data_IF_419363344040
#
_entry.id   IF_419363344040
#
_cell.length_a   1.000
_cell.length_b   1.000
_cell.length_c   1.000
_cell.angle_alpha   90.00
_cell.angle_beta   90.00
_cell.angle_gamma   90.00
#
_symmetry.space_group_name_H-M   'P 1'
#
loop_
_entity.id
_entity.type
_entity.pdbx_description
1 polymer ?
#
# COMPACT_ATOMS: atom_id res chain seq x y z
N UNK A 1 20.60 -7.87 10.18
CA UNK A 1 20.89 -8.27 8.74
C UNK A 1 19.67 -9.69 8.62
N UNK A 2 18.83 -9.67 7.40
CA UNK A 2 18.08 -10.37 7.16
C UNK A 2 18.91 -11.73 6.40
N UNK A 3 18.25 -12.80 6.82
CA UNK A 3 18.92 -14.25 6.31
C UNK A 3 18.54 -14.39 4.76
N UNK A 4 19.63 -14.67 4.04
CA UNK A 4 19.38 -15.04 2.45
C UNK A 4 17.91 -15.83 2.17
N UNK A 5 17.35 -16.23 3.42
CA UNK A 5 15.90 -17.10 3.43
C UNK A 5 14.86 -16.36 3.35
N UNK A 6 14.82 -15.30 4.48
CA UNK A 6 13.76 -14.09 4.29
C UNK A 6 13.59 -13.13 3.36
N UNK A 7 14.29 -12.82 2.02
CA UNK A 7 14.68 -11.92 1.17
C UNK A 7 13.50 -12.90 -0.03
N UNK A 8 14.12 -14.29 -0.21
CA UNK A 8 13.62 -15.19 -1.00
C UNK A 8 12.16 -14.92 -0.85
N UNK A 9 11.57 -14.73 0.37
CA UNK A 9 9.79 -15.08 0.50
C UNK A 9 9.27 -14.11 0.42
N UNK A 10 9.41 -12.77 0.61
CA UNK A 10 9.13 -11.32 0.08
C UNK A 10 8.67 -11.16 -1.48
N UNK A 11 9.89 -12.09 -2.43
CA UNK A 11 9.77 -11.68 -3.78
C UNK A 11 8.55 -11.99 -4.64
N UNK A 12 7.38 -13.20 -4.23
CA UNK A 12 6.25 -12.88 -4.81
C UNK A 12 5.38 -11.41 -4.66
N UNK A 13 5.08 -11.29 -3.66
CA UNK A 13 4.31 -9.97 -3.67
C UNK A 13 5.39 -8.51 -3.99
N UNK A 14 6.16 -8.48 -3.74
CA UNK A 14 6.98 -7.28 -5.03
C UNK A 14 6.76 -6.84 -6.21
N UNK A 15 6.83 -8.88 -6.67
CA UNK A 15 7.19 -9.32 -7.95
C UNK A 15 5.50 -9.13 -8.52
N UNK A 16 4.39 -9.49 -7.58
CA UNK A 16 3.24 -8.78 -8.02
C UNK A 16 2.78 -7.45 -8.09
N UNK A 17 2.78 -7.08 -7.26
CA UNK A 17 2.61 -5.39 -7.45
C UNK A 17 3.91 -4.78 -8.06
N UNK A 18 4.79 -5.63 -8.96
CA UNK A 18 5.47 -4.34 -9.78
C UNK A 18 4.84 -4.85 -11.44
N UNK A 19 4.33 -6.06 -11.42
CA UNK A 19 3.59 -6.49 -12.36
C UNK A 19 2.55 -5.63 -12.49
N UNK A 20 1.50 -5.65 -11.34
CA UNK A 20 0.21 -4.41 -11.36
C UNK A 20 0.58 -2.94 -11.73
N UNK A 21 1.93 -2.21 -10.98
CA UNK A 21 2.47 -1.26 -10.96
C UNK A 21 2.70 -1.25 -12.60
N UNK A 22 3.43 -2.19 -13.14
CA UNK A 22 3.80 -2.29 -14.64
C UNK A 22 2.32 -2.16 -15.13
N UNK A 23 1.28 -2.86 -15.21
CA UNK A 23 0.10 -2.80 -16.20
C UNK A 23 -0.55 -1.54 -15.64
N UNK A 24 -0.79 -0.81 -15.13
CA UNK A 24 -1.11 0.43 -14.42
C UNK A 24 -0.18 1.32 -15.52
N UNK A 25 0.88 1.74 -15.98
CA UNK A 25 1.76 2.77 -16.82
C UNK A 25 1.67 2.31 -18.06
N UNK A 26 1.32 0.60 -18.49
CA UNK A 26 0.74 0.48 -19.73
C UNK A 26 -0.46 1.17 -20.21
N UNK A 27 -1.66 1.23 -19.03
CA UNK A 27 -2.70 1.60 -19.05
C UNK A 27 -2.43 3.12 -19.23
N UNK A 28 -1.83 3.81 -18.34
CA UNK A 28 -1.20 5.33 -18.62
C UNK A 28 -0.63 5.64 -19.91
N UNK A 29 0.01 4.76 -20.42
CA UNK A 29 0.40 5.29 -22.17
C UNK A 29 -1.56 5.00 -22.83
N UNK A 30 -1.45 3.91 -22.78
CA UNK A 30 -3.26 3.77 -23.68
C UNK A 30 -3.76 5.07 -23.92
N UNK A 31 -4.19 5.75 -22.16
CA UNK A 31 -4.88 6.26 -21.84
C UNK A 31 -3.92 7.85 -22.70
N UNK A 32 -3.07 8.29 -22.22
CA UNK A 32 -2.40 9.24 -23.30
C UNK A 32 -2.14 9.65 -24.52
N UNK A 33 -1.83 8.21 -25.10
CA UNK A 33 -2.26 8.14 -26.42
C UNK A 33 -3.12 8.31 -27.26
N UNK A 34 -4.94 8.03 -26.75
CA UNK A 34 -5.97 7.98 -27.08
C UNK A 34 -6.52 9.41 -26.88
N UNK A 35 -5.70 10.11 -25.52
CA UNK A 35 -6.46 11.60 -25.27
C UNK A 35 -6.69 12.49 -25.94
N UNK A 36 -7.76 13.51 -25.19
CA UNK A 36 -8.40 14.94 -26.27
C UNK A 36 -6.91 15.66 -26.34
N UNK A 37 -7.08 16.59 -27.14
CA UNK A 37 -6.23 17.30 -27.86
C UNK A 37 -6.99 18.79 -27.54
N UNK A 38 -8.05 19.04 -27.58
CA UNK A 38 -8.54 20.15 -27.44
C UNK A 38 -8.46 20.69 -26.27
N UNK A 39 -8.50 21.97 -25.97
CA UNK A 39 -8.58 22.97 -25.02
C UNK A 39 -9.22 22.85 -23.65
N UNK A 40 -8.21 22.62 -22.86
CA UNK A 40 -9.16 22.49 -21.76
C UNK A 40 -8.70 23.52 -20.18
N UNK A 41 -9.84 24.04 -19.58
CA UNK A 41 -9.82 25.18 -18.83
C UNK A 41 -9.81 24.76 -17.67
N UNK A 42 -8.56 25.20 -16.63
CA UNK A 42 -8.67 24.86 -15.54
C UNK A 42 -9.58 25.93 -14.43
N UNK A 43 -10.66 24.90 -13.79
CA UNK A 43 -11.13 25.33 -12.65
C UNK A 43 -10.58 25.69 -10.94
N UNK A 44 -10.34 26.97 -10.78
CA UNK A 44 -9.27 27.02 -9.47
C UNK A 44 -9.88 26.39 -7.90
N UNK A 45 -11.36 26.19 -8.21
CA UNK A 45 -12.26 25.17 -7.06
C UNK A 45 -11.98 23.77 -7.09
N UNK A 46 -11.38 22.90 -8.10
CA UNK A 46 -11.07 21.83 -7.79
C UNK A 46 -9.97 21.44 -7.25
N UNK A 47 -9.08 22.81 -6.54
CA UNK A 47 -7.38 22.92 -6.01
C UNK A 47 -7.43 22.49 -4.84
N UNK A 48 -7.22 21.45 -4.19
CA UNK A 48 -7.40 20.96 -2.97
C UNK A 48 -6.00 20.61 -2.14
N UNK A 49 -4.97 21.81 -2.24
CA UNK A 49 -3.57 21.93 -2.04
C UNK A 49 -3.34 22.27 -0.34
N UNK A 50 -4.55 22.94 0.45
CA UNK A 50 -4.38 22.91 1.63
C UNK A 50 -4.63 21.51 2.58
N UNK A 51 -5.63 20.85 1.79
CA UNK A 51 -6.43 19.57 2.23
C UNK A 51 -4.87 18.87 2.34
N UNK A 52 -4.06 18.52 1.14
CA UNK A 52 -2.93 17.66 0.75
C UNK A 52 -2.02 17.96 2.08
N UNK A 53 -1.91 19.30 2.21
CA UNK A 53 -0.63 19.40 3.12
C UNK A 53 -1.48 19.37 4.39
N UNK A 54 -1.96 19.43 4.77
CA UNK A 54 -2.55 18.60 5.99
C UNK A 54 -2.16 17.23 6.29
N UNK A 55 -2.73 16.52 5.48
CA UNK A 55 -2.44 15.28 5.05
C UNK A 55 -1.09 15.11 5.23
N UNK A 56 -0.38 15.85 4.36
CA UNK A 56 1.56 15.06 4.62
C UNK A 56 2.32 15.43 5.85
N UNK A 57 1.31 17.28 6.22
CA UNK A 57 1.80 16.82 7.80
C UNK A 57 1.67 15.70 9.11
N UNK A 58 0.02 15.20 8.46
CA UNK A 58 -0.19 14.54 9.46
C UNK A 58 0.80 12.78 9.23
N UNK A 59 0.79 12.76 7.80
CA UNK A 59 1.04 11.84 7.63
C UNK A 59 2.82 11.17 8.35
N UNK A 60 3.72 12.46 7.73
CA UNK A 60 4.63 12.92 8.51
C UNK A 60 5.05 12.78 10.03
N UNK A 61 4.06 13.38 10.85
CA UNK A 61 3.51 12.99 12.19
C UNK A 61 3.37 11.53 12.67
N UNK A 62 2.65 10.93 11.91
CA UNK A 62 2.28 9.29 12.04
C UNK A 62 3.95 8.54 11.95
N UNK A 63 4.13 8.72 10.51
CA UNK A 63 5.60 7.93 10.65
C UNK A 63 6.82 8.36 11.72
N UNK A 64 6.33 9.51 12.05
CA UNK A 64 7.44 10.22 13.55
C UNK A 64 6.94 9.58 14.89
N UNK A 65 6.03 9.01 14.78
CA UNK A 65 5.18 8.44 15.96
C UNK A 65 5.21 7.22 16.28
N UNK A 66 5.21 6.12 14.78
CA UNK A 66 5.76 5.02 14.45
C UNK A 66 7.16 4.91 14.29
N UNK A 67 8.05 5.76 14.81
CA UNK A 67 9.16 5.65 14.81
C UNK A 67 9.95 5.48 15.91
N UNK A 68 9.47 6.75 17.13
CA UNK A 68 9.47 6.90 18.29
C UNK A 68 9.00 5.90 19.18
N UNK A 69 7.80 5.31 18.77
CA UNK A 69 7.22 4.37 19.42
C UNK A 69 8.00 3.00 19.48
N UNK A 70 8.88 2.61 18.20
CA UNK A 70 9.52 1.49 17.64
C UNK A 70 8.94 0.59 17.39
N UNK A 71 7.54 0.79 16.48
CA UNK A 71 7.06 0.28 16.28
C UNK A 71 5.83 -0.91 17.79
N UNK A 72 6.05 -0.82 18.41
CA UNK A 72 5.50 -1.04 19.74
C UNK A 72 3.56 -0.96 19.91
N UNK A 73 3.49 -0.13 19.02
CA UNK A 73 2.14 0.03 18.68
C UNK A 73 1.61 0.26 17.79
N UNK A 74 1.43 -0.92 17.20
CA UNK A 74 0.72 -1.58 16.06
C UNK A 74 -0.10 -0.47 14.83
N UNK A 75 -0.93 0.60 16.03
CA UNK A 75 -1.53 1.03 14.77
C UNK A 75 -1.18 1.96 15.00
N UNK A 76 -0.44 2.57 15.66
CA UNK A 76 0.65 4.06 15.03
C UNK A 76 1.37 3.34 14.66
N UNK A 77 1.89 2.06 13.60
CA UNK A 77 3.20 1.95 12.88
C UNK A 77 3.04 2.07 11.48
N UNK A 78 3.04 2.90 10.74
CA UNK A 78 2.66 2.48 9.42
C UNK A 78 3.89 1.43 9.00
N UNK A 79 3.15 0.13 8.11
CA UNK A 79 3.98 -1.03 7.93
C UNK A 79 4.27 -0.65 6.53
N UNK A 80 5.59 -1.61 6.30
CA UNK A 80 6.01 -1.90 4.81
C UNK A 80 4.83 -2.69 4.44
N UNK A 81 4.40 -2.87 3.42
CA UNK A 81 3.34 -3.36 2.26
C UNK A 81 4.24 -4.52 1.58
N UNK A 82 5.21 -4.39 1.51
CA UNK A 82 5.95 -5.25 0.57
C UNK A 82 6.50 -5.64 1.28
N UNK A 83 6.99 -5.35 2.76
CA UNK A 83 7.95 -5.90 3.65
C UNK A 83 8.07 -7.57 4.00
N UNK A 84 9.03 -8.30 3.83
CA UNK A 84 9.18 -9.79 4.30
C UNK A 84 8.27 -10.14 5.33
N UNK A 85 7.90 -9.21 6.56
CA UNK A 85 7.44 -9.77 7.63
C UNK A 85 5.68 -9.96 7.47
N UNK A 86 5.62 -9.37 6.14
CA UNK A 86 3.89 -9.49 5.62
C UNK A 86 3.51 -10.40 4.67
N UNK A 87 4.60 -10.33 3.60
CA UNK A 87 4.84 -11.74 2.30
C UNK A 87 4.46 -12.89 3.32
N UNK A 88 5.35 -13.37 4.15
CA UNK A 88 5.04 -14.20 5.10
C UNK A 88 3.51 -14.55 5.66
N UNK A 89 3.14 -13.61 6.69
CA UNK A 89 1.88 -13.54 6.88
C UNK A 89 0.32 -13.87 6.22
N UNK A 90 0.76 -12.96 5.20
CA UNK A 90 0.17 -13.53 3.86
C UNK A 90 0.13 -15.06 3.04
N UNK A 91 1.19 -15.61 3.42
CA UNK A 91 1.36 -17.57 2.98
C UNK A 91 0.75 -17.95 3.86
N UNK A 92 0.67 -17.26 5.23
CA UNK A 92 -0.02 -18.45 6.20
C UNK A 92 -1.15 -18.29 6.13
N UNK A 93 -2.08 -17.45 5.94
CA UNK A 93 -3.70 -17.37 5.57
C UNK A 93 -4.12 -18.33 4.54
N UNK A 94 -3.05 -18.38 3.55
CA UNK A 94 -3.38 -19.21 2.77
C UNK A 94 -3.40 -21.10 2.71
N UNK A 95 -3.05 -21.28 3.94
CA UNK A 95 -3.29 -22.33 4.84
C UNK A 95 -4.17 -22.44 5.96
N UNK A 96 -4.88 -21.30 6.19
CA UNK A 96 -6.19 -21.58 6.95
C UNK A 96 -7.33 -22.13 6.03
N UNK A 97 -8.28 -22.99 6.81
CA UNK A 97 -9.15 -23.32 6.87
C UNK A 97 -10.38 -22.40 6.18
N UNK A 98 -10.88 -21.65 5.25
CA UNK A 98 -11.43 -21.05 5.03
C UNK A 98 -13.24 -20.63 5.47
N UNK A 99 -13.68 -21.43 6.18
CA UNK A 99 -15.17 -21.34 6.72
C UNK A 99 -14.88 -20.79 8.65
N UNK A 100 -13.45 -20.97 8.72
CA UNK A 100 -13.73 -20.27 10.47
C UNK A 100 -13.86 -18.56 10.56
N UNK A 101 -13.50 -17.84 9.58
CA UNK A 101 -13.34 -16.63 9.75
C UNK A 101 -13.32 -15.40 8.56
N UNK A 102 -14.50 -16.17 7.92
CA UNK A 102 -14.80 -15.38 6.91
C UNK A 102 -14.95 -14.10 6.64
N UNK A 103 -15.35 -13.09 7.69
CA UNK A 103 -15.28 -11.69 7.91
C UNK A 103 -13.72 -11.03 7.74
N UNK A 104 -12.82 -11.92 8.04
CA UNK A 104 -11.77 -11.20 8.59
C UNK A 104 -11.05 -12.01 6.88
N UNK A 105 -11.21 -12.64 6.47
CA UNK A 105 -10.84 -13.16 5.01
C UNK A 105 -11.21 -12.05 4.00
N UNK A 106 -12.65 -11.57 4.01
CA UNK A 106 -13.22 -10.83 3.29
C UNK A 106 -12.22 -8.92 3.49
N UNK A 107 -12.31 -9.04 4.93
CA UNK A 107 -11.43 -7.45 4.76
C UNK A 107 -9.78 -8.17 4.62
N UNK A 108 -8.84 -8.77 4.64
CA UNK A 108 -7.75 -8.95 3.85
C UNK A 108 -7.74 -9.10 3.19
N UNK A 109 -8.89 -9.41 1.80
CA UNK A 109 -8.87 -9.60 0.76
C UNK A 109 -9.15 -8.20 -0.07
N UNK A 110 -10.34 -7.60 0.73
CA UNK A 110 -9.96 -6.50 0.57
C UNK A 110 -8.97 -4.87 0.77
N UNK A 111 -8.13 -4.95 1.84
CA UNK A 111 -7.20 -4.28 1.75
C UNK A 111 -6.08 -4.64 0.69
N UNK A 112 -5.84 -6.40 0.64
CA UNK A 112 -5.19 -6.51 -0.40
C UNK A 112 -5.56 -5.49 -1.95
N UNK A 113 -6.79 -5.87 -2.41
CA UNK A 113 -7.19 -5.66 -3.58
C UNK A 113 -7.24 -4.06 -3.37
N UNK A 114 -6.99 -2.92 -2.08
CA UNK A 114 -6.94 -1.85 -1.83
C UNK A 114 -5.23 -1.50 -2.02
N UNK A 115 -4.46 -2.24 -1.90
CA UNK A 115 -2.88 -2.15 -2.54
C UNK A 115 -2.80 -2.17 -3.56
N UNK A 116 -3.61 -3.12 -3.95
CA UNK A 116 -2.90 -3.74 -5.95
C UNK A 116 -3.50 -2.48 -6.64
N UNK A 117 -4.62 -2.13 -6.31
CA UNK A 117 -5.45 -0.81 -7.25
C UNK A 117 -4.71 0.35 -7.10
N UNK A 118 -4.47 0.87 -5.32
CA UNK A 118 -3.74 1.64 -5.63
C UNK A 118 -2.35 1.31 -6.39
N UNK A 119 -1.46 1.03 -6.35
CA UNK A 119 -0.18 0.36 -7.08
C UNK A 119 -0.37 0.66 -8.79
N UNK A 120 -1.83 0.09 -8.81
CA UNK A 120 -1.98 0.33 -10.41
C UNK A 120 -2.12 1.50 -10.65
N UNK A 121 -2.61 2.41 -9.34
CA UNK A 121 -3.52 3.97 -10.11
C UNK A 121 -2.17 4.51 -10.12
N UNK A 122 -1.03 4.50 -8.99
CA UNK A 122 0.27 4.61 -9.27
C UNK A 122 0.95 4.48 -10.49
N UNK A 123 0.96 3.48 -11.18
CA UNK A 123 1.31 3.47 -12.35
C UNK A 123 0.93 4.37 -13.37
N UNK A 124 -0.18 3.85 -12.98
CA UNK A 124 -1.15 4.45 -14.54
C UNK A 124 -0.91 6.22 -14.64
N UNK A 125 -0.74 6.88 -13.48
CA UNK A 125 -0.91 8.32 -12.84
C UNK A 125 0.39 8.68 -13.47
N UNK A 126 1.60 7.95 -13.78
CA UNK A 126 2.84 8.56 -14.25
C UNK A 126 2.81 9.09 -15.76
N UNK A 127 2.17 8.26 -16.62
CA UNK A 127 2.06 8.69 -17.89
C UNK A 127 0.85 9.53 -18.16
N UNK A 128 -0.50 8.64 -17.22
CA UNK A 128 -1.43 9.68 -17.67
C UNK A 128 -1.87 10.78 -17.17
N UNK A 129 -1.04 11.44 -16.06
CA UNK A 129 -0.45 12.70 -15.50
C UNK A 129 0.02 13.95 -16.64
N UNK A 130 1.11 12.94 -17.47
CA UNK A 130 1.46 14.24 -18.80
C UNK A 130 0.58 14.77 -19.66
N UNK A 131 -1.26 14.13 -19.58
CA UNK A 131 -2.10 14.66 -20.35
C UNK A 131 -2.62 16.09 -19.54
N UNK A 132 -2.96 17.28 -20.46
CA UNK A 132 -3.04 18.29 -19.51
C UNK A 132 -4.88 18.03 -19.18
N UNK A 133 -5.41 17.76 -19.53
CA UNK A 133 -6.75 17.23 -19.36
C UNK A 133 -6.80 16.50 -18.20
N UNK A 134 -6.12 15.69 -17.82
CA UNK A 134 -5.80 14.94 -16.55
C UNK A 134 -5.69 15.60 -15.25
N UNK A 135 -4.93 16.60 -15.68
CA UNK A 135 -4.05 17.28 -14.42
C UNK A 135 -4.90 18.85 -14.18
N UNK A 136 -5.41 19.04 -15.35
CA UNK A 136 -6.48 20.80 -15.35
C UNK A 136 -6.80 20.60 -14.20
N UNK A 137 -7.63 19.52 -14.26
CA UNK A 137 -8.57 19.96 -12.72
C UNK A 137 -8.60 18.86 -11.83
N UNK A 138 -7.33 18.51 -11.65
CA UNK A 138 -6.83 17.83 -10.68
C UNK A 138 -6.71 18.35 -9.45
N UNK A 139 -6.87 17.22 -7.63
CA UNK A 139 -6.70 18.18 -6.96
C UNK A 139 -5.21 19.14 -6.34
N UNK A 140 -3.93 18.89 -7.16
CA UNK A 140 -2.95 19.01 -7.04
C UNK A 140 -2.63 20.45 -8.20
N UNK A 141 -3.92 20.92 -8.80
CA UNK A 141 -4.33 21.91 -9.85
C UNK A 141 -3.36 21.34 -10.96
N UNK A 142 -3.15 22.50 -12.18
CA UNK A 142 -3.32 22.31 -13.55
C UNK A 142 -1.70 21.37 -13.55
N UNK A 143 -0.58 21.66 -12.81
CA UNK A 143 0.44 21.48 -12.97
C UNK A 143 0.77 19.44 -13.12
N UNK A 144 1.43 18.96 -13.65
CA UNK A 144 2.08 17.47 -13.61
C UNK A 144 2.38 17.18 -12.36
N UNK A 145 3.38 17.80 -11.63
CA UNK A 145 3.84 17.55 -10.87
C UNK A 145 3.30 17.92 -9.41
N UNK A 146 2.34 18.89 -9.54
CA UNK A 146 1.02 18.96 -8.03
C UNK A 146 0.26 17.74 -8.10
N UNK A 147 -0.57 17.86 -9.21
CA UNK A 147 -1.43 16.58 -9.52
C UNK A 147 -0.85 15.37 -8.88
N UNK A 148 0.53 15.14 -9.77
CA UNK A 148 1.33 13.60 -9.02
C UNK A 148 1.32 13.72 -8.08
N UNK A 149 1.95 14.57 -7.11
CA UNK A 149 2.55 14.64 -5.52
C UNK A 149 0.88 14.18 -4.86
N UNK A 150 -0.28 14.98 -5.16
CA UNK A 150 -1.77 14.94 -4.23
C UNK A 150 -2.12 13.61 -4.54
N UNK A 151 -2.17 12.77 -5.84
CA UNK A 151 -2.45 11.29 -6.13
C UNK A 151 -1.54 10.43 -5.38
N UNK A 152 -0.41 10.98 -5.41
CA UNK A 152 0.47 10.04 -4.61
C UNK A 152 0.60 9.96 -3.41
N UNK A 153 -0.12 10.84 -2.77
CA UNK A 153 -0.37 11.14 -1.22
C UNK A 153 -1.15 10.02 -1.01
N UNK A 154 -2.40 10.75 -1.73
CA UNK A 154 -3.62 9.65 -1.79
C UNK A 154 -3.58 8.04 -1.67
N UNK A 155 -2.81 7.70 -2.64
CA UNK A 155 -2.38 6.15 -2.79
C UNK A 155 -1.65 5.90 -1.89
N UNK A 156 -0.45 6.63 -1.21
CA UNK A 156 0.78 6.34 -0.03
C UNK A 156 -0.09 5.85 1.13
N UNK A 157 -1.01 7.08 1.76
CA UNK A 157 -2.12 6.73 2.68
C UNK A 157 -2.90 5.71 2.52
N UNK A 158 -3.54 5.11 1.76
CA UNK A 158 -4.59 4.42 1.08
C UNK A 158 -3.61 2.93 1.31
N UNK A 159 -2.32 3.38 1.15
CA UNK A 159 -1.53 2.09 0.95
C UNK A 159 -0.75 1.70 2.51
N UNK A 160 -0.83 2.82 3.11
CA UNK A 160 -0.20 2.36 4.63
C UNK A 160 -1.45 2.02 5.70
N UNK A 161 -3.01 2.42 5.38
CA UNK A 161 -3.79 2.29 6.33
C UNK A 161 -4.51 0.82 6.24
N UNK A 162 -3.93 0.56 4.98
CA UNK A 162 -4.29 -0.87 4.38
C UNK A 162 -3.62 -1.75 5.23
N UNK A 163 -1.95 -1.40 4.46
CA UNK A 163 -1.00 -2.13 5.44
C UNK A 163 -0.94 -2.56 7.30
N UNK A 164 -1.66 -0.91 8.20
CA UNK A 164 -1.80 -0.86 9.51
C UNK A 164 -2.80 -2.43 9.79
N UNK A 165 -4.18 -1.98 9.03
CA UNK A 165 -5.32 -2.92 9.31
C UNK A 165 -5.26 -4.54 8.81
N UNK A 166 -4.36 -5.01 7.55
CA UNK A 166 -3.74 -6.48 7.55
C UNK A 166 -2.79 -6.12 8.94
N UNK A 167 -2.00 -5.89 9.20
CA UNK A 167 -0.95 -6.16 10.45
C UNK A 167 -1.63 -6.82 11.59
N UNK A 168 -3.18 -5.86 11.64
CA UNK A 168 -3.63 -6.45 13.09
C UNK A 168 -4.54 -7.24 12.90
N UNK A 169 -5.08 -8.00 11.21
CA UNK A 169 -6.13 -8.90 10.60
C UNK A 169 -5.25 -10.22 10.74
N UNK A 170 -3.71 -10.01 10.60
CA UNK A 170 -2.95 -11.13 10.15
C UNK A 170 -2.75 -11.87 11.36
N UNK A 171 -2.53 -13.15 11.43
CA UNK A 171 -1.93 -13.95 12.74
C UNK A 171 -0.69 -13.38 13.20
N UNK A 172 -0.05 -13.97 14.27
CA UNK A 172 0.55 -12.95 14.98
C UNK A 172 1.83 -14.51 14.65
N UNK A 173 2.94 -14.01 13.71
CA UNK A 173 4.54 -14.71 13.58
C UNK A 173 4.66 -15.39 15.37
N UNK A 174 3.66 -16.12 16.23
CA UNK A 174 4.50 -16.74 17.25
C UNK A 174 5.31 -17.76 16.46
N UNK A 175 6.99 -16.88 16.92
CA UNK A 175 7.38 -18.49 16.48
C UNK A 175 7.35 -19.98 17.43
N UNK A 176 6.82 -20.31 16.78
CA UNK A 176 6.87 -22.05 17.49
C UNK A 176 8.36 -22.16 18.16
N UNK A 177 8.56 -21.57 18.92
CA UNK A 177 9.44 -22.35 19.47
C UNK A 177 9.43 -22.37 21.36
N UNK A 178 8.70 -22.50 21.79
CA UNK A 178 7.59 -23.13 22.65
C UNK A 178 7.06 -24.10 22.57
N UNK A 179 7.06 -25.12 22.51
CA UNK A 179 6.49 -26.57 23.16
C UNK A 179 7.12 -27.50 21.95
N UNK A 180 8.47 -28.06 22.25
CA UNK A 180 8.84 -29.58 21.92
C UNK A 180 8.32 -29.71 23.50
N UNK A 181 7.08 -30.73 23.12
CA UNK A 181 6.59 -31.50 24.88
C UNK A 181 8.19 -32.70 25.00
N UNK A 182 8.57 -32.50 26.04
CA UNK A 182 10.18 -33.67 26.11
C UNK A 182 10.79 -32.98 27.08
N UNK A 183 11.01 -33.37 28.06
CA UNK A 183 11.56 -33.31 29.36
C UNK A 183 11.37 -32.79 30.96
N UNK A 184 10.09 -33.35 30.64
CA UNK A 184 9.90 -34.19 32.92
C UNK A 184 9.43 -35.51 31.92
N UNK A 185 9.48 -36.57 33.00
CA UNK A 185 10.82 -36.79 34.19
C UNK A 185 11.35 -38.03 33.59
N UNK A 186 12.37 -38.50 33.96
CA UNK A 186 13.31 -40.13 34.56
C UNK A 186 14.48 -39.87 35.57
N UNK A 187 13.93 -40.11 36.93
CA UNK A 187 15.21 -39.95 37.69
C UNK A 187 16.27 -39.27 38.55
#
# INVERSE_FOLDING_TARGET
MPTRSTTLRARPVAIGLGVVFTLGLVVGVVTFTGRDQGPVVHEPSTSAWPVHIVLTVLALAWIAVGVATRGRQRWLTPVNPVGVPIGIRIRLLAGLPLRTDAARMAIVAMMLLVIAFATFRGGQQIIGGLDPHFTANAWGGPTYLGALYCHYLDLGLMIAVAGVILNLELPRYVLATQQAPGGRDDH
#
